data_IF_057529340782
#
_entry.id   IF_057529340782
#
_cell.length_a   1.000
_cell.length_b   1.000
_cell.length_c   1.000
_cell.angle_alpha   90.00
_cell.angle_beta   90.00
_cell.angle_gamma   90.00
#
_symmetry.space_group_name_H-M   'P 1'
#
loop_
_entity.id
_entity.type
_entity.pdbx_description
1 polymer ?
#
# COMPACT_ATOMS: atom_id res chain seq x y z
N UNK A 1 -13.40 -43.87 17.02
CA UNK A 1 -14.59 -43.22 17.66
C UNK A 1 -13.91 -41.95 17.89
N UNK A 2 -14.34 -41.18 16.88
CA UNK A 2 -13.27 -39.81 16.69
C UNK A 2 -14.15 -38.48 17.95
N UNK A 3 -13.19 -37.95 18.55
CA UNK A 3 -13.92 -37.15 19.83
C UNK A 3 -13.43 -35.84 18.89
N UNK A 4 -14.24 -35.06 18.09
CA UNK A 4 -14.36 -33.32 18.01
C UNK A 4 -14.29 -32.57 19.29
N UNK A 5 -12.75 -32.27 19.52
CA UNK A 5 -13.26 -31.40 20.90
C UNK A 5 -13.47 -29.89 20.31
N UNK A 6 -14.29 -29.34 19.98
CA UNK A 6 -14.91 -28.15 19.85
C UNK A 6 -14.41 -26.74 20.88
N UNK A 7 -13.33 -26.78 20.59
CA UNK A 7 -12.82 -25.54 21.99
C UNK A 7 -12.61 -24.21 20.64
N UNK A 8 -14.08 -23.63 21.31
CA UNK A 8 -14.59 -22.18 20.94
C UNK A 8 -14.00 -21.25 21.35
N UNK A 9 -12.38 -20.74 20.94
CA UNK A 9 -11.86 -19.74 21.10
C UNK A 9 -12.42 -18.87 20.03
N UNK A 10 -13.57 -18.21 20.72
CA UNK A 10 -14.15 -16.82 20.28
C UNK A 10 -13.06 -15.78 19.97
N UNK A 11 -12.07 -15.74 18.87
CA UNK A 11 -11.23 -15.23 18.76
C UNK A 11 -11.99 -13.55 18.35
N UNK A 12 -12.53 -12.85 19.14
CA UNK A 12 -13.53 -11.46 18.57
C UNK A 12 -12.13 -11.02 17.78
N UNK A 13 -11.86 -10.84 16.41
CA UNK A 13 -11.01 -10.32 16.16
C UNK A 13 -11.70 -8.76 16.03
N UNK A 14 -11.44 -7.94 16.51
CA UNK A 14 -12.04 -6.19 16.48
C UNK A 14 -11.14 -5.72 15.44
N UNK A 15 -12.23 -5.41 14.67
CA UNK A 15 -11.85 -4.59 13.25
C UNK A 15 -10.70 -3.45 13.94
N UNK A 16 -9.72 -3.26 13.22
CA UNK A 16 -8.37 -2.32 13.45
C UNK A 16 -9.21 -0.82 13.35
N UNK A 17 -9.10 0.17 14.39
CA UNK A 17 -9.33 1.10 13.90
C UNK A 17 -9.58 1.99 13.00
N UNK A 18 -10.18 2.90 12.20
CA UNK A 18 -10.22 3.26 10.50
C UNK A 18 -9.82 4.85 10.71
N UNK A 19 -8.72 5.09 10.22
CA UNK A 19 -8.53 6.71 10.30
C UNK A 19 -9.79 7.56 10.17
N UNK A 20 -9.57 8.26 10.71
CA UNK A 20 -10.38 10.19 10.92
C UNK A 20 -9.84 10.55 10.16
N UNK A 21 -11.27 11.36 9.11
CA UNK A 21 -10.10 12.15 8.12
C UNK A 21 -11.05 13.65 8.38
N UNK A 22 -10.37 14.48 8.50
CA UNK A 22 -11.29 16.01 8.15
C UNK A 22 -10.47 15.90 6.62
N UNK A 23 -10.95 17.56 5.72
CA UNK A 23 -10.23 18.10 4.81
C UNK A 23 -9.89 19.94 4.83
N UNK A 24 -8.93 19.95 4.35
CA UNK A 24 -8.40 21.24 4.41
C UNK A 24 -9.18 22.23 3.11
N UNK A 25 -9.07 23.41 3.07
CA UNK A 25 -9.40 24.47 2.21
C UNK A 25 -8.90 23.61 0.72
N UNK A 26 -7.70 23.34 0.60
CA UNK A 26 -7.09 23.06 -0.21
C UNK A 26 -7.63 21.28 -1.37
N UNK A 27 -8.39 20.96 0.06
CA UNK A 27 -9.29 19.41 -0.22
C UNK A 27 -8.31 18.51 0.25
N UNK A 28 -6.66 18.56 0.38
CA UNK A 28 -5.85 17.38 1.09
C UNK A 28 -6.50 17.14 2.45
N UNK A 29 -6.47 15.71 2.01
CA UNK A 29 -6.98 14.81 3.55
C UNK A 29 -5.67 15.60 4.83
N UNK A 30 -6.68 15.43 5.90
CA UNK A 30 -5.90 16.00 7.38
C UNK A 30 -6.19 14.59 8.08
N UNK A 31 -5.46 13.97 9.00
CA UNK A 31 -5.36 12.93 9.93
C UNK A 31 -5.41 13.25 11.55
N UNK A 32 -6.82 13.32 11.71
CA UNK A 32 -7.56 13.91 13.10
C UNK A 32 -6.97 13.72 14.06
N UNK A 33 -5.98 12.06 13.55
CA UNK A 33 -5.28 11.52 14.97
C UNK A 33 -4.20 12.29 15.22
N UNK A 34 -2.97 12.70 13.59
CA UNK A 34 -1.76 13.11 14.14
C UNK A 34 -1.80 14.66 13.72
N UNK A 35 -2.66 15.00 13.32
CA UNK A 35 -3.04 16.48 13.44
C UNK A 35 -1.84 16.75 11.89
N UNK A 36 -1.90 15.81 10.92
CA UNK A 36 -0.79 16.04 9.79
C UNK A 36 -1.96 15.71 8.26
N UNK A 37 -0.93 16.42 7.38
CA UNK A 37 -1.88 16.06 6.12
C UNK A 37 -0.93 14.75 5.51
N UNK A 38 -1.41 13.91 4.35
CA UNK A 38 -0.98 12.75 4.13
C UNK A 38 -0.05 12.52 3.06
N UNK A 39 -0.07 14.34 2.42
CA UNK A 39 0.58 14.63 1.36
C UNK A 39 0.71 16.29 0.96
N UNK A 40 1.71 16.66 0.51
CA UNK A 40 2.06 18.11 0.04
C UNK A 40 0.60 18.77 -0.74
N UNK A 41 0.30 20.07 0.01
CA UNK A 41 -1.22 20.63 -0.38
C UNK A 41 -0.80 20.81 -2.14
N UNK A 42 0.69 21.33 -2.68
CA UNK A 42 0.49 22.15 -3.48
C UNK A 42 0.92 20.41 -5.14
N UNK A 43 2.18 19.88 -4.32
CA UNK A 43 2.25 19.52 -5.63
C UNK A 43 2.52 17.08 -4.43
N UNK A 44 1.67 16.67 -4.27
CA UNK A 44 2.01 15.84 -3.17
C UNK A 44 2.48 14.28 -4.04
N UNK A 45 2.57 14.15 -5.24
CA UNK A 45 2.61 13.25 -6.43
C UNK A 45 4.10 13.74 -6.53
N UNK A 46 4.16 14.97 -7.25
CA UNK A 46 5.99 15.54 -7.49
C UNK A 46 6.80 15.36 -6.61
N UNK A 47 6.18 15.56 -4.98
CA UNK A 47 7.19 15.34 -4.12
C UNK A 47 7.49 13.52 -3.56
N UNK A 48 6.41 13.00 -3.65
CA UNK A 48 6.76 11.38 -3.91
C UNK A 48 7.50 11.09 -4.87
N UNK A 49 7.45 11.67 -5.71
CA UNK A 49 8.14 11.05 -7.35
C UNK A 49 9.86 11.26 -6.98
N UNK A 50 9.82 12.70 -6.06
CA UNK A 50 11.79 13.29 -6.09
C UNK A 50 11.33 12.66 -4.78
N UNK A 51 10.96 12.41 -3.69
CA UNK A 51 11.58 12.49 -2.35
C UNK A 51 11.64 10.21 -2.40
N UNK A 52 10.32 9.48 -2.90
CA UNK A 52 10.31 8.17 -2.63
C UNK A 52 11.41 8.38 -3.86
N UNK A 53 10.57 8.14 -5.12
CA UNK A 53 11.28 7.67 -6.32
C UNK A 53 12.81 7.98 -6.17
N UNK A 54 13.00 9.20 -6.93
CA UNK A 54 14.41 9.52 -6.86
C UNK A 54 15.59 9.21 -5.75
N UNK A 55 15.30 9.33 -4.09
CA UNK A 55 15.53 8.59 -3.10
C UNK A 55 16.11 7.56 -3.18
N UNK A 56 15.03 6.55 -3.53
CA UNK A 56 15.53 5.31 -3.84
C UNK A 56 16.09 4.99 -5.20
N UNK A 57 16.47 6.24 -5.87
CA UNK A 57 16.87 5.70 -7.23
C UNK A 57 16.65 4.93 -8.61
N UNK A 58 15.47 4.71 -8.28
CA UNK A 58 14.12 4.06 -8.86
C UNK A 58 13.68 5.03 -10.55
N UNK A 59 14.22 4.67 -11.76
CA UNK A 59 13.81 3.02 -12.04
C UNK A 59 15.12 2.38 -12.23
N UNK A 60 16.36 3.35 -11.86
CA UNK A 60 17.50 2.74 -11.98
C UNK A 60 17.74 1.25 -11.20
N UNK A 61 17.16 1.53 -10.41
CA UNK A 61 17.13 0.05 -9.43
C UNK A 61 16.48 -1.31 -9.74
N UNK A 62 15.46 -0.82 -10.91
CA UNK A 62 14.66 -1.99 -11.48
C UNK A 62 15.93 -2.52 -12.63
N UNK A 63 16.78 -1.78 -12.97
CA UNK A 63 17.35 -2.11 -13.97
C UNK A 63 18.72 -2.83 -13.66
N UNK A 64 18.80 -3.05 -12.46
CA UNK A 64 20.41 -3.65 -12.16
C UNK A 64 19.60 -4.79 -11.18
N UNK A 65 18.65 -4.61 -11.14
CA UNK A 65 17.98 -5.53 -9.94
C UNK A 65 18.31 -7.29 -10.28
N UNK A 66 18.92 -8.03 -9.35
CA UNK A 66 19.62 -9.20 -9.86
C UNK A 66 18.11 -10.61 -9.73
N UNK A 67 17.07 -10.48 -9.21
CA UNK A 67 16.08 -11.29 -8.96
C UNK A 67 15.08 -10.94 -9.71
N UNK A 68 13.76 -12.08 -9.76
CA UNK A 68 12.68 -11.62 -10.84
C UNK A 68 11.53 -11.10 -9.66
N UNK A 69 11.57 -11.19 -8.22
CA UNK A 69 11.19 -10.09 -7.39
C UNK A 69 11.64 -9.13 -6.70
N UNK A 70 11.14 -7.83 -7.09
CA UNK A 70 11.66 -6.89 -6.16
C UNK A 70 11.34 -6.44 -4.68
N UNK A 71 11.17 -6.89 -4.24
CA UNK A 71 10.66 -6.52 -2.66
C UNK A 71 10.72 -5.28 -1.89
N UNK A 72 10.40 -4.30 -1.56
CA UNK A 72 9.82 -3.12 -0.79
C UNK A 72 9.04 -2.77 0.01
N UNK A 73 9.41 -2.35 1.15
CA UNK A 73 8.95 -2.12 2.33
C UNK A 73 8.62 -1.07 3.06
N UNK A 74 7.34 -0.50 3.29
CA UNK A 74 7.52 1.33 4.19
C UNK A 74 6.18 0.09 5.32
N UNK A 75 6.59 1.57 6.24
CA UNK A 75 5.43 1.33 7.34
C UNK A 75 4.85 3.40 7.30
N UNK A 76 3.26 2.87 7.59
CA UNK A 76 2.47 3.91 6.52
C UNK A 76 2.31 4.26 5.65
N UNK A 77 1.04 3.45 5.39
CA UNK A 77 0.49 3.19 3.75
C UNK A 77 -0.10 4.75 3.54
N UNK A 78 -0.86 5.11 4.40
CA UNK A 78 -2.04 6.32 4.61
C UNK A 78 -2.82 6.05 2.83
N UNK A 79 -2.50 7.13 1.92
CA UNK A 79 -3.47 7.25 0.86
C UNK A 79 -2.82 6.06 -0.37
N UNK A 80 -1.47 5.38 0.14
CA UNK A 80 -0.56 4.28 -0.98
C UNK A 80 -0.23 5.17 -2.14
N UNK A 81 -0.22 6.53 -1.88
CA UNK A 81 0.42 7.42 -3.07
C UNK A 81 1.97 6.73 -3.15
N UNK A 82 3.22 6.35 -2.29
CA UNK A 82 4.03 5.57 -2.58
C UNK A 82 4.15 4.81 -3.63
N UNK A 83 3.03 3.55 -3.06
CA UNK A 83 2.57 2.47 -3.43
C UNK A 83 2.30 2.90 -5.43
N UNK A 84 1.43 3.62 -5.45
CA UNK A 84 0.71 3.69 -6.40
C UNK A 84 1.95 4.53 -7.98
N UNK A 85 2.71 5.49 -6.87
CA UNK A 85 4.12 6.58 -7.87
C UNK A 85 4.82 4.88 -8.24
N UNK A 86 5.21 4.37 -7.57
CA UNK A 86 6.45 3.19 -7.61
C UNK A 86 5.57 1.96 -8.49
N UNK A 87 4.20 1.64 -8.65
CA UNK A 87 3.54 0.42 -9.57
C UNK A 87 3.14 1.21 -10.86
N UNK A 88 3.29 2.39 -10.90
CA UNK A 88 3.34 3.41 -12.83
C UNK A 88 4.26 3.70 -12.73
N UNK A 89 5.99 3.82 -12.07
CA UNK A 89 7.46 3.18 -12.30
C UNK A 89 7.45 1.99 -13.12
N UNK A 90 7.41 1.06 -12.03
CA UNK A 90 7.62 0.10 -12.80
C UNK A 90 6.63 -0.55 -14.02
N UNK A 91 5.49 -0.11 -14.30
CA UNK A 91 4.77 0.05 -15.60
C UNK A 91 5.56 -0.10 -17.14
N UNK A 92 6.31 1.97 -16.68
CA UNK A 92 6.66 2.37 -17.65
C UNK A 92 8.53 1.32 -17.97
N UNK A 93 8.69 1.52 -16.55
CA UNK A 93 10.27 -0.11 -16.40
C UNK A 93 10.16 -1.50 -17.51
N UNK A 94 8.85 -1.88 -17.12
CA UNK A 94 8.55 -3.26 -17.93
C UNK A 94 8.61 -3.02 -19.62
N UNK A 95 7.64 -1.94 -19.69
CA UNK A 95 7.21 -1.66 -20.94
C UNK A 95 8.76 -1.33 -22.03
N UNK A 96 9.73 -0.52 -21.05
CA UNK A 96 10.53 -0.41 -21.57
C UNK A 96 11.89 -1.81 -21.91
N UNK A 97 11.97 -2.04 -20.71
CA UNK A 97 12.58 -3.53 -20.54
C UNK A 97 12.11 -4.75 -20.51
N UNK A 98 11.35 -5.23 -21.83
CA UNK A 98 10.15 -6.04 -21.85
C UNK A 98 11.01 -7.48 -21.45
N UNK A 99 12.68 -7.88 -21.54
CA UNK A 99 13.42 -8.56 -21.40
C UNK A 99 13.81 -8.40 -20.01
N UNK A 100 13.73 -7.80 -19.19
CA UNK A 100 14.37 -7.76 -17.94
C UNK A 100 13.91 -9.25 -17.24
N UNK A 101 14.97 -9.54 -15.91
CA UNK A 101 14.81 -10.51 -15.31
C UNK A 101 14.18 -10.31 -14.37
N UNK A 102 13.99 -8.78 -13.77
CA UNK A 102 12.45 -8.11 -13.19
C UNK A 102 11.28 -8.09 -13.51
N UNK A 103 10.36 -9.64 -12.98
CA UNK A 103 9.23 -9.59 -13.29
C UNK A 103 7.75 -9.11 -12.79
N UNK A 104 8.35 -8.51 -11.11
CA UNK A 104 7.15 -8.55 -10.31
C UNK A 104 7.85 -7.57 -9.16
N UNK A 105 6.63 -6.60 -8.61
CA UNK A 105 7.28 -5.98 -7.51
C UNK A 105 6.15 -6.53 -6.37
N UNK A 106 6.72 -6.84 -5.14
CA UNK A 106 6.11 -7.09 -4.01
C UNK A 106 6.02 -5.70 -2.99
N UNK A 107 5.39 -5.33 -2.78
CA UNK A 107 5.10 -3.94 -2.29
C UNK A 107 4.14 -4.70 -0.87
N UNK A 108 5.17 -4.43 0.64
CA UNK A 108 4.60 -4.46 2.25
C UNK A 108 5.21 -3.30 2.44
N UNK A 109 3.55 -2.76 3.16
CA UNK A 109 3.37 -1.91 4.23
C UNK A 109 2.39 -2.30 5.43
N UNK A 110 2.96 -1.45 6.49
CA UNK A 110 2.22 -1.55 7.58
C UNK A 110 1.62 -0.32 7.96
N UNK A 111 0.12 -0.54 8.09
CA UNK A 111 -0.55 0.70 8.29
C UNK A 111 -1.67 0.31 9.78
N UNK A 112 -1.47 1.37 10.35
CA UNK A 112 -1.97 1.41 12.28
C UNK A 112 -3.96 1.28 11.83
N UNK A 113 -3.78 2.56 11.04
CA UNK A 113 -5.18 3.01 10.78
C UNK A 113 -5.76 3.37 9.30
N UNK A 114 -5.77 2.09 8.71
CA UNK A 114 -6.16 2.53 7.27
C UNK A 114 -7.51 3.68 6.77
N UNK A 115 -7.23 3.96 5.95
CA UNK A 115 -8.37 4.79 5.36
C UNK A 115 -9.90 3.56 5.19
N UNK A 116 -10.75 4.13 5.04
CA UNK A 116 -11.74 3.92 4.58
C UNK A 116 -11.89 3.97 2.51
N UNK A 117 -12.83 3.06 2.31
CA UNK A 117 -12.49 3.09 0.92
C UNK A 117 -13.16 3.62 -0.45
N UNK A 118 -14.08 4.99 0.79
CA UNK A 118 -14.62 5.77 0.29
C UNK A 118 -13.55 7.06 0.65
N UNK A 119 -13.20 7.19 1.33
CA UNK A 119 -11.78 8.39 1.86
C UNK A 119 -10.63 8.23 0.88
N UNK A 120 -10.00 6.57 0.74
CA UNK A 120 -9.14 6.48 -0.30
C UNK A 120 -9.45 6.76 -2.14
N UNK A 121 -9.90 6.44 -2.33
CA UNK A 121 -11.20 6.97 -3.66
C UNK A 121 -11.00 8.98 -3.84
N UNK A 122 -11.31 9.64 -2.67
CA UNK A 122 -11.32 10.70 -2.59
C UNK A 122 -10.33 11.27 -2.65
N UNK A 123 -8.82 10.93 -2.23
CA UNK A 123 -7.73 11.48 -1.70
C UNK A 123 -6.91 11.21 -3.41
N UNK A 124 -7.55 10.06 -4.27
CA UNK A 124 -7.27 9.56 -5.28
C UNK A 124 -7.17 10.28 -6.39
N UNK A 125 -8.44 10.98 -6.30
CA UNK A 125 -8.94 12.00 -7.34
C UNK A 125 -8.36 12.94 -7.74
N UNK A 126 -7.22 13.26 -6.70
CA UNK A 126 -5.92 14.12 -7.52
C UNK A 126 -5.50 14.17 -8.32
N UNK A 127 -4.97 12.63 -8.53
CA UNK A 127 -4.23 12.32 -9.61
C UNK A 127 -4.52 11.47 -10.58
N UNK A 128 -5.40 11.97 -12.10
CA UNK A 128 -6.11 11.39 -12.95
C UNK A 128 -4.75 10.15 -13.53
N UNK A 129 -3.33 10.94 -13.35
CA UNK A 129 -2.71 9.94 -14.19
C UNK A 129 -2.29 8.76 -13.63
N UNK A 130 -3.01 8.13 -12.52
CA UNK A 130 -2.50 7.12 -11.34
C UNK A 130 -4.03 6.39 -11.49
N UNK A 131 -5.06 6.94 -12.29
CA UNK A 131 -6.26 6.34 -12.10
C UNK A 131 -6.92 4.87 -12.46
N UNK A 132 -6.13 4.11 -13.60
CA UNK A 132 -6.15 3.35 -13.48
C UNK A 132 -5.24 2.30 -12.53
N UNK A 133 -4.33 2.48 -12.07
CA UNK A 133 -4.04 1.71 -10.40
C UNK A 133 -5.06 2.22 -9.14
N UNK A 134 -5.16 3.22 -9.35
CA UNK A 134 -5.76 3.37 -8.16
C UNK A 134 -7.12 3.05 -8.15
N UNK A 135 -8.20 3.07 -9.52
CA UNK A 135 -9.20 2.28 -9.35
C UNK A 135 -9.12 0.56 -8.75
N UNK A 136 -8.17 0.31 -9.86
CA UNK A 136 -7.53 -1.53 -9.30
C UNK A 136 -7.04 -2.08 -7.83
N UNK A 137 -6.79 -0.97 -6.98
CA UNK A 137 -6.53 -0.76 -5.60
C UNK A 137 -7.91 -0.49 -4.92
N UNK A 138 -8.67 0.50 -5.28
CA UNK A 138 -9.50 0.63 -4.41
C UNK A 138 -10.84 -0.48 -4.46
N UNK A 139 -10.89 -0.91 -5.82
CA UNK A 139 -12.31 -2.15 -6.14
C UNK A 139 -11.46 -3.18 -5.39
N UNK A 140 -10.14 -3.78 -4.90
CA UNK A 140 -9.85 -4.52 -4.05
C UNK A 140 -9.80 -4.52 -2.69
N UNK A 141 -9.93 -3.14 -2.29
CA UNK A 141 -9.78 -2.51 -0.71
C UNK A 141 -10.41 -3.44 0.39
N UNK A 142 -9.50 -3.57 1.19
CA UNK A 142 -10.06 -5.03 1.56
C UNK A 142 -10.84 -4.51 3.43
N UNK A 143 -11.48 -5.48 3.80
CA UNK A 143 -11.80 -4.71 5.24
C UNK A 143 -11.05 -4.45 6.28
N UNK A 144 -10.88 -3.59 7.19
CA UNK A 144 -9.84 -2.96 8.43
C UNK A 144 -9.96 -4.22 9.30
N UNK A 145 -9.41 -5.27 8.77
CA UNK A 145 -9.11 -6.51 9.63
C UNK A 145 -7.99 -6.74 10.08
N UNK A 146 -7.26 -6.71 11.39
CA UNK A 146 -6.19 -6.98 11.85
C UNK A 146 -4.80 -8.41 11.11
N UNK A 147 -3.88 -7.68 10.78
CA UNK A 147 -3.34 -8.61 9.90
C UNK A 147 -3.01 -8.58 8.42
N UNK A 148 -2.15 -9.50 7.83
CA UNK A 148 -1.98 -8.89 6.74
C UNK A 148 -3.32 -9.13 5.31
N UNK A 149 -3.39 -8.38 4.96
CA UNK A 149 -4.49 -8.49 3.25
C UNK A 149 -3.52 -8.40 2.22
N UNK A 150 -3.61 -9.45 1.89
CA UNK A 150 -3.26 -9.54 0.48
C UNK A 150 -3.51 -8.80 -1.03
N UNK A 151 -3.15 -8.00 -1.57
CA UNK A 151 -4.07 -7.77 -2.69
C UNK A 151 -2.88 -8.09 -4.03
N UNK A 152 -3.60 -8.46 -5.04
CA UNK A 152 -2.77 -9.12 -6.12
C UNK A 152 -3.43 -8.08 -7.93
N UNK A 153 -2.44 -7.30 -8.28
CA UNK A 153 -3.03 -6.66 -9.29
C UNK A 153 -2.52 -7.14 -10.76
N UNK A 154 -2.41 -6.41 -11.93
CA UNK A 154 -1.47 -7.21 -13.12
C UNK A 154 -1.63 -8.42 -12.97
N UNK A 155 -2.68 -9.37 -12.89
CA UNK A 155 -2.29 -10.51 -13.02
C UNK A 155 -1.24 -11.12 -12.27
N UNK A 156 -0.57 -10.91 -10.82
CA UNK A 156 0.78 -11.03 -10.43
C UNK A 156 1.33 -10.75 -10.56
N UNK A 157 1.66 -9.40 -11.29
CA UNK A 157 3.10 -8.89 -11.55
C UNK A 157 3.18 -7.52 -10.41
N UNK A 158 2.28 -7.37 -9.82
CA UNK A 158 2.25 -6.54 -8.56
C UNK A 158 1.19 -7.17 -7.72
N UNK A 159 2.14 -7.42 -6.66
CA UNK A 159 1.74 -7.94 -4.93
C UNK A 159 1.94 -6.82 -3.54
N UNK A 160 0.95 -6.44 -3.04
CA UNK A 160 0.68 -5.42 -2.27
C UNK A 160 -0.03 -6.64 -0.82
N UNK A 161 1.06 -6.38 0.09
CA UNK A 161 0.79 -7.42 1.34
C UNK A 161 0.68 -5.87 2.17
N UNK A 162 -0.60 -5.69 2.57
CA UNK A 162 -0.71 -4.37 3.90
C UNK A 162 -1.45 -5.18 4.73
N UNK A 163 -0.47 -4.92 6.06
CA UNK A 163 -0.64 -5.26 7.16
C UNK A 163 -1.21 -4.47 8.78
N UNK A 164 -2.33 -4.65 8.39
CA UNK A 164 -3.55 -3.83 9.53
C UNK A 164 -2.85 -3.95 10.43
N UNK A 165 -2.75 -3.04 11.15
CA UNK A 165 -2.05 -2.87 12.81
C UNK A 165 -0.86 -2.02 13.04
N UNK A 166 -0.48 -2.03 14.45
CA UNK A 166 0.81 -1.70 15.09
C UNK A 166 1.79 -1.94 14.55
N UNK A 167 2.91 -1.28 13.58
CA UNK A 167 4.09 -2.03 13.32
C UNK A 167 4.70 -3.09 14.22
N UNK A 168 4.79 -2.24 15.26
CA UNK A 168 5.58 -3.19 16.35
C UNK A 168 4.88 -4.56 17.30
N UNK A 169 3.50 -4.51 16.41
CA UNK A 169 2.98 -6.05 16.99
C UNK A 169 2.91 -6.64 15.12
N UNK A 170 3.01 -6.16 14.34
CA UNK A 170 2.48 -7.10 12.87
C UNK A 170 3.96 -7.09 12.31
N UNK A 171 5.18 -6.52 12.74
CA UNK A 171 6.35 -6.79 11.92
C UNK A 171 7.50 -8.40 12.62
N UNK A 172 6.95 -8.92 13.52
CA UNK A 172 7.47 -10.15 13.82
C UNK A 172 6.87 -10.83 13.13
N UNK A 173 5.53 -10.97 12.84
CA UNK A 173 4.31 -12.02 12.39
C UNK A 173 4.97 -12.26 10.67
N UNK A 174 6.20 -11.64 10.56
CA UNK A 174 6.44 -11.42 8.96
C UNK A 174 7.33 -12.99 9.03
N UNK A 175 8.39 -13.06 10.03
CA UNK A 175 9.42 -13.91 10.39
C UNK A 175 8.95 -15.23 10.81
N UNK A 176 7.46 -15.44 10.70
CA UNK A 176 6.86 -16.65 11.24
C UNK A 176 6.63 -17.86 10.48
N UNK A 177 7.60 -18.07 9.59
CA UNK A 177 7.04 -18.96 8.33
C UNK A 177 8.64 -19.65 8.03
#
# INVERSE_FOLDING_TARGET
MIIWIRTGISVKKSAVQTARLSWNDEGTPVSEQFDDVYFSNQDGLEETRYVFLQGNQFPTRFETHPFETCVIAETGFGTGLNFLTLCQCFEEFKQNHPNAKLQRLHFISFEKYPLSQEDLKAAHSRWPELDPLSQMLCEKWPDPLPGNQRIILKNGEIILDLWFGDVNEQLPLLNSN
#
